data_IF_962894549966
#
_entry.id   IF_962894549966
#
_cell.length_a   1.000
_cell.length_b   1.000
_cell.length_c   1.000
_cell.angle_alpha   90.00
_cell.angle_beta   90.00
_cell.angle_gamma   90.00
#
_symmetry.space_group_name_H-M   'P 1'
#
loop_
_entity.id
_entity.type
_entity.pdbx_description
1 polymer ?
#
# COMPACT_ATOMS: atom_id res chain seq x y z
N UNK A 1 -5.17 -16.74 -23.07
CA UNK A 1 -4.64 -17.33 -21.69
C UNK A 1 -4.58 -16.35 -20.18
N UNK A 2 -5.67 -16.49 -19.48
CA UNK A 2 -5.16 -14.72 -18.50
C UNK A 2 -4.25 -15.44 -17.53
N UNK A 3 -3.18 -14.59 -17.79
CA UNK A 3 -1.94 -14.98 -16.69
C UNK A 3 -2.77 -14.39 -15.05
N UNK A 4 -2.66 -15.14 -14.26
CA UNK A 4 -2.78 -15.51 -12.96
C UNK A 4 -3.31 -14.14 -12.46
N UNK A 5 -4.27 -14.27 -11.22
CA UNK A 5 -4.82 -13.09 -10.37
C UNK A 5 -3.18 -13.22 -9.36
N UNK A 6 -2.59 -12.47 -9.67
CA UNK A 6 -1.65 -12.47 -8.32
C UNK A 6 -2.01 -12.09 -7.19
N UNK A 7 -2.15 -12.83 -6.24
CA UNK A 7 -2.63 -11.98 -5.00
C UNK A 7 -1.47 -10.32 -4.12
N UNK A 8 -1.87 -9.91 -5.17
CA UNK A 8 -1.09 -8.64 -4.78
C UNK A 8 -1.09 -8.20 -3.42
N UNK A 9 -0.03 -8.12 -2.93
CA UNK A 9 -0.52 -7.96 -0.83
C UNK A 9 0.51 -6.62 -0.62
N UNK A 10 0.23 -6.11 -0.71
CA UNK A 10 0.61 -4.45 -0.26
C UNK A 10 0.74 -3.99 1.28
N UNK A 11 1.66 -4.04 1.85
CA UNK A 11 2.69 -4.17 2.91
C UNK A 11 2.34 -2.26 2.89
N UNK A 12 2.38 -2.14 4.25
CA UNK A 12 2.27 -0.53 5.03
C UNK A 12 2.85 -0.30 6.13
N UNK A 13 3.43 0.51 6.28
CA UNK A 13 4.05 1.27 8.11
C UNK A 13 4.20 2.38 7.72
N UNK A 14 3.66 2.82 9.43
CA UNK A 14 3.40 4.65 9.22
C UNK A 14 4.86 4.35 10.51
N UNK A 15 5.60 4.85 10.88
CA UNK A 15 6.68 5.42 11.77
C UNK A 15 6.35 6.80 11.99
N UNK A 16 6.99 7.28 13.41
CA UNK A 16 7.01 8.29 13.70
C UNK A 16 8.45 8.32 13.87
N UNK A 17 9.55 9.70 13.17
CA UNK A 17 10.34 9.87 12.84
C UNK A 17 10.56 11.38 13.14
N UNK A 18 12.23 11.47 13.63
CA UNK A 18 12.45 13.19 14.20
C UNK A 18 12.22 14.66 13.34
N UNK A 19 11.37 14.01 11.79
CA UNK A 19 11.11 15.22 11.08
C UNK A 19 9.33 14.72 10.76
N UNK A 20 8.40 14.14 11.63
CA UNK A 20 7.36 13.87 11.66
C UNK A 20 6.95 12.33 10.96
N UNK A 21 6.21 12.08 10.45
CA UNK A 21 5.72 10.97 10.56
C UNK A 21 5.80 10.44 9.19
N UNK A 22 6.79 9.37 8.97
CA UNK A 22 6.68 8.29 7.48
C UNK A 22 5.84 7.19 7.21
N UNK A 23 4.76 7.57 6.25
CA UNK A 23 4.04 6.24 5.39
C UNK A 23 5.17 5.57 4.48
N UNK A 24 5.09 4.48 4.98
CA UNK A 24 5.76 3.44 4.09
C UNK A 24 4.90 2.63 3.18
N UNK A 25 5.07 2.28 1.86
CA UNK A 25 3.72 1.32 1.34
C UNK A 25 5.13 0.85 0.43
N UNK A 26 5.24 -0.71 0.74
CA UNK A 26 5.81 -1.65 -0.45
C UNK A 26 5.25 -3.15 -1.12
N UNK A 27 5.25 -3.28 -2.16
CA UNK A 27 5.10 -4.18 -2.22
C UNK A 27 5.87 -5.65 -2.59
N UNK A 28 5.66 -6.99 -2.33
CA UNK A 28 6.78 -8.20 -2.56
C UNK A 28 7.13 -8.07 -4.10
N UNK A 29 8.10 -8.72 -4.31
CA UNK A 29 8.30 -9.56 -5.32
C UNK A 29 7.80 -10.64 -5.74
N UNK A 30 7.62 -11.54 -6.05
CA UNK A 30 6.96 -12.87 -6.49
C UNK A 30 7.82 -14.11 -5.99
N UNK A 31 8.94 -13.61 -6.56
CA UNK A 31 10.17 -14.62 -6.09
C UNK A 31 11.28 -13.59 -5.70
N UNK A 32 11.40 -13.18 -4.23
CA UNK A 32 12.61 -12.56 -3.90
C UNK A 32 13.82 -13.17 -3.57
N UNK A 33 13.88 -14.43 -3.77
CA UNK A 33 15.31 -15.04 -3.66
C UNK A 33 16.12 -14.65 -4.65
N UNK A 34 17.25 -14.66 -3.87
CA UNK A 34 18.10 -13.95 -5.05
C UNK A 34 18.81 -12.74 -5.35
N UNK A 35 17.43 -11.84 -5.03
CA UNK A 35 17.56 -9.72 -5.04
C UNK A 35 17.61 -9.78 -4.28
N UNK A 36 18.66 -8.62 -4.13
CA UNK A 36 19.07 -7.29 -3.50
C UNK A 36 18.54 -6.38 -3.07
N UNK A 37 17.22 -6.47 -3.41
CA UNK A 37 15.58 -5.85 -3.35
C UNK A 37 14.14 -6.93 -4.01
N UNK A 38 14.21 -7.35 -2.64
CA UNK A 38 12.55 -8.25 -2.34
C UNK A 38 11.65 -7.48 -3.05
N UNK A 39 11.69 -6.36 -3.21
CA UNK A 39 10.25 -5.48 -3.32
C UNK A 39 10.16 -5.39 -4.74
N UNK A 40 8.70 -5.00 -5.50
CA UNK A 40 8.34 -4.44 -6.73
C UNK A 40 8.52 -3.21 -6.97
N UNK A 41 7.96 -2.51 -5.71
CA UNK A 41 8.25 -1.10 -5.74
C UNK A 41 8.59 -0.81 -3.66
N UNK A 42 9.02 0.11 -3.68
CA UNK A 42 8.85 0.82 -1.93
C UNK A 42 8.56 2.49 -2.62
N UNK A 43 7.71 3.04 -1.91
CA UNK A 43 7.25 4.44 -1.63
C UNK A 43 7.34 4.89 -0.01
N UNK A 44 8.08 6.02 -0.15
CA UNK A 44 7.97 6.91 1.55
C UNK A 44 7.54 8.10 1.62
N UNK A 45 6.36 8.19 1.73
CA UNK A 45 6.24 9.48 2.22
C UNK A 45 6.05 10.37 3.18
N UNK A 46 6.86 11.25 3.30
CA UNK A 46 7.44 12.15 4.73
C UNK A 46 5.91 13.37 4.91
N UNK A 47 5.32 13.13 6.43
CA UNK A 47 4.06 13.83 6.46
C UNK A 47 3.89 14.98 7.45
N UNK A 48 2.64 15.26 8.26
CA UNK A 48 2.98 16.38 9.20
C UNK A 48 3.20 15.71 10.57
N UNK A 49 1.46 14.75 10.31
CA UNK A 49 0.87 14.25 11.21
C UNK A 49 0.40 12.47 11.03
N UNK A 50 0.14 12.20 12.24
CA UNK A 50 -0.78 10.52 11.92
C UNK A 50 -1.32 10.39 11.14
N UNK A 51 -2.54 11.81 11.38
CA UNK A 51 -3.83 11.73 10.63
C UNK A 51 -3.48 12.33 9.29
N UNK A 52 -2.73 12.74 8.44
CA UNK A 52 -2.22 13.00 7.28
C UNK A 52 -1.69 11.41 6.64
N UNK A 53 -0.72 10.60 7.72
CA UNK A 53 -0.57 9.27 7.63
C UNK A 53 -1.49 8.42 6.98
N UNK A 54 -2.85 8.31 7.94
CA UNK A 54 -3.76 6.99 7.60
C UNK A 54 -4.47 8.03 6.82
N UNK A 55 -4.83 9.43 6.69
CA UNK A 55 -5.86 9.80 5.42
C UNK A 55 -5.20 9.33 3.93
N UNK A 56 -3.69 8.98 4.01
CA UNK A 56 -3.47 9.00 2.59
C UNK A 56 -2.78 7.52 2.43
N UNK A 57 -2.64 6.57 3.49
CA UNK A 57 -3.07 5.37 3.46
C UNK A 57 -4.33 4.96 2.70
N UNK A 58 -5.51 5.38 3.74
CA UNK A 58 -7.10 5.06 3.20
C UNK A 58 -7.03 5.17 1.54
N UNK A 59 -6.78 6.34 1.48
CA UNK A 59 -6.69 6.83 -0.52
C UNK A 59 -6.18 6.10 -1.37
N UNK A 60 -5.10 5.57 -0.82
CA UNK A 60 -4.03 4.66 -1.57
C UNK A 60 -4.81 3.62 -1.51
N UNK A 61 -5.36 2.92 -0.04
CA UNK A 61 -6.32 1.46 -0.35
C UNK A 61 -7.72 1.55 -1.28
N UNK A 62 -8.31 3.03 -0.95
CA UNK A 62 -9.52 3.27 -1.77
C UNK A 62 -9.03 2.98 -3.54
N UNK A 63 -8.03 3.32 -3.87
CA UNK A 63 -7.67 3.67 -5.17
C UNK A 63 -7.47 1.82 -5.87
N UNK A 64 -7.04 1.31 -5.15
CA UNK A 64 -6.85 0.09 -5.17
C UNK A 64 -7.74 -1.14 -4.92
N UNK A 65 -9.27 -0.07 -4.82
CA UNK A 65 -10.44 -0.85 -4.87
C UNK A 65 -10.54 -1.62 -3.59
N UNK A 66 -10.08 -0.90 -1.85
CA UNK A 66 -11.03 -1.39 -1.18
C UNK A 66 -12.27 -0.07 -0.72
N UNK A 67 -13.02 -0.85 -1.01
CA UNK A 67 -14.82 -0.36 -0.32
C UNK A 67 -15.19 0.21 0.96
N UNK A 68 -14.52 -0.67 1.68
CA UNK A 68 -14.85 -0.10 3.00
C UNK A 68 -13.38 0.66 4.07
N UNK A 69 -13.15 1.27 3.48
CA UNK A 69 -11.93 1.95 3.99
C UNK A 69 -11.85 3.37 5.21
N UNK A 70 -13.22 3.68 5.20
CA UNK A 70 -13.14 4.74 6.49
C UNK A 70 -13.65 4.92 7.05
N UNK A 71 -14.22 3.55 7.71
CA UNK A 71 -14.35 3.45 9.20
C UNK A 71 -13.51 2.47 9.92
N UNK A 72 -12.47 2.15 9.36
CA UNK A 72 -11.52 1.03 9.54
C UNK A 72 -10.33 1.92 10.19
N UNK A 73 -10.01 1.71 11.41
CA UNK A 73 -8.63 1.42 12.30
C UNK A 73 -8.03 1.12 11.92
N UNK A 74 -6.81 1.43 11.40
CA UNK A 74 -5.74 1.20 10.78
C UNK A 74 -4.51 0.96 11.58
N UNK A 75 -3.88 -0.05 11.57
CA UNK A 75 -2.89 -0.30 12.79
C UNK A 75 -1.73 0.37 12.13
N UNK A 76 -0.87 0.54 13.26
CA UNK A 76 0.50 1.12 12.66
C UNK A 76 1.56 0.32 11.42
N UNK A 77 1.26 -0.78 11.93
CA UNK A 77 1.68 -1.59 10.45
C UNK A 77 1.01 -2.43 10.10
N UNK A 78 1.04 -3.02 8.82
CA UNK A 78 -0.27 -4.01 8.11
C UNK A 78 0.47 -4.49 7.05
N UNK A 79 -0.74 -5.60 6.38
CA UNK A 79 -0.42 -6.31 5.41
C UNK A 79 -1.96 -6.28 4.89
N UNK A 80 -2.83 -5.92 3.22
CA UNK A 80 -3.64 -5.62 2.74
C UNK A 80 -3.78 -6.49 1.39
N UNK A 81 -4.46 -7.11 1.12
CA UNK A 81 -4.08 -7.87 -0.11
C UNK A 81 -4.90 -7.43 -0.83
N UNK A 82 -4.84 -6.53 -1.98
CA UNK A 82 -5.25 -5.59 -2.87
C UNK A 82 -5.97 -7.07 -4.21
N UNK A 83 -6.97 -6.68 -4.42
CA UNK A 83 -8.12 -7.58 -5.47
C UNK A 83 -7.53 -7.34 -6.64
N UNK A 84 -7.25 -8.16 -7.75
CA UNK A 84 -6.65 -7.62 -9.35
C UNK A 84 -7.83 -6.57 -9.96
N UNK A 85 -8.74 -6.44 -9.62
CA UNK A 85 -9.83 -5.81 -10.47
C UNK A 85 -8.98 -4.14 -10.43
N UNK A 86 -8.91 -3.74 -11.81
CA UNK A 86 -8.57 -2.50 -12.11
C UNK A 86 -9.20 -1.09 -11.50
N UNK A 87 -9.17 -0.74 -10.38
CA UNK A 87 -9.98 0.65 -10.56
C UNK A 87 -9.15 2.21 -11.46
N UNK A 88 -8.44 1.91 -12.17
CA UNK A 88 -8.02 2.33 -13.05
C UNK A 88 -9.62 2.27 -14.12
N UNK A 89 -10.10 2.98 -14.49
CA UNK A 89 -11.37 3.35 -15.32
C UNK A 89 -10.47 4.17 -16.38
N UNK A 90 -9.71 2.93 -17.08
CA UNK A 90 -9.28 3.83 -18.27
C UNK A 90 -10.61 4.49 -19.39
N UNK A 91 -11.09 5.72 -18.77
CA UNK A 91 -12.06 6.51 -19.74
C UNK A 91 -11.26 6.96 -20.77
N UNK A 92 -12.10 6.29 -21.67
CA UNK A 92 -11.61 6.69 -23.18
C UNK A 92 -12.41 7.70 -23.84
#
# INVERSE_FOLDING_TARGET
>A
MYAFASEHTLHYQITNDTSGYRLSLWEMAAHPEGRPKPYLYRINYSLASWEEAQALLRQHLALNGMDCVSDLTLPRQGKVRILPHPTWSLEA
#
